data_IF_776957455723
#
_entry.id   IF_776957455723
#
_cell.length_a   1.000
_cell.length_b   1.000
_cell.length_c   1.000
_cell.angle_alpha   90.00
_cell.angle_beta   90.00
_cell.angle_gamma   90.00
#
_symmetry.space_group_name_H-M   'P 1'
#
loop_
_entity.id
_entity.type
_entity.pdbx_description
1 polymer ?
#
# COMPACT_ATOMS: atom_id res chain seq x y z
N UNK A 1 -18.99 -0.22 -10.10
CA UNK A 1 -19.17 -1.78 -10.81
C UNK A 1 -18.74 -2.54 -10.06
N UNK A 2 -19.58 -3.83 -9.58
CA UNK A 2 -18.51 -4.87 -9.01
C UNK A 2 -17.73 -5.39 -10.04
N UNK A 3 -16.25 -5.77 -9.55
CA UNK A 3 -15.43 -6.17 -10.51
C UNK A 3 -14.43 -7.95 -9.68
N UNK A 4 -14.94 -8.98 -10.80
CA UNK A 4 -15.00 -10.14 -10.36
C UNK A 4 -13.56 -10.66 -10.77
N UNK A 5 -12.48 -11.04 -9.78
CA UNK A 5 -11.09 -11.78 -9.80
C UNK A 5 -11.39 -13.81 -9.33
N UNK A 6 -10.85 -13.83 -10.32
CA UNK A 6 -10.74 -15.70 -10.62
C UNK A 6 -9.45 -15.86 -10.15
N UNK A 7 -8.92 -16.53 -9.20
CA UNK A 7 -7.17 -17.13 -9.39
C UNK A 7 -7.41 -18.34 -9.62
N UNK A 8 -6.78 -18.76 -10.75
CA UNK A 8 -6.55 -20.12 -11.00
C UNK A 8 -5.52 -20.96 -10.54
N UNK A 9 -5.40 -22.41 -10.47
CA UNK A 9 -4.14 -23.22 -10.35
C UNK A 9 -3.83 -22.83 -8.97
N UNK A 10 -4.41 -22.56 -7.91
CA UNK A 10 -3.86 -22.48 -6.27
C UNK A 10 -3.76 -23.98 -5.94
N UNK A 11 -2.77 -23.98 -5.24
CA UNK A 11 -2.90 -25.36 -4.27
C UNK A 11 -3.51 -25.56 -3.71
N UNK A 12 -4.19 -26.72 -3.04
CA UNK A 12 -4.95 -26.87 -2.82
C UNK A 12 -5.03 -26.79 -0.88
N UNK A 13 -4.06 -26.84 -0.58
CA UNK A 13 -3.10 -26.25 0.56
C UNK A 13 -3.03 -25.34 0.88
N UNK A 14 -2.66 -24.49 -0.09
CA UNK A 14 -2.78 -23.10 0.31
C UNK A 14 -4.47 -22.32 0.78
N UNK A 15 -5.38 -22.78 -0.49
CA UNK A 15 -6.83 -22.66 -0.36
C UNK A 15 -6.98 -22.91 1.24
N UNK A 16 -6.76 -24.22 1.93
CA UNK A 16 -6.91 -24.75 2.93
C UNK A 16 -6.95 -23.83 4.14
N UNK A 17 -5.68 -23.34 3.78
CA UNK A 17 -5.03 -22.39 4.87
C UNK A 17 -5.88 -21.26 4.58
N UNK A 18 -5.86 -20.84 3.87
CA UNK A 18 -6.69 -19.37 3.74
C UNK A 18 -7.76 -19.01 4.57
N UNK A 19 -8.68 -20.11 4.07
CA UNK A 19 -9.86 -20.76 4.41
C UNK A 19 -10.15 -20.77 5.89
N UNK A 20 -8.83 -21.60 6.88
CA UNK A 20 -8.55 -21.71 8.34
C UNK A 20 -8.40 -20.65 8.65
N UNK A 21 -7.67 -19.79 8.44
CA UNK A 21 -7.71 -18.03 8.58
C UNK A 21 -8.66 -17.26 8.32
N UNK A 22 -8.95 -17.20 7.07
CA UNK A 22 -10.54 -16.93 7.16
C UNK A 22 -11.35 -16.75 8.24
N UNK A 23 -12.09 -18.49 8.40
CA UNK A 23 -13.10 -18.46 9.69
C UNK A 23 -12.37 -18.62 11.04
N UNK A 24 -10.85 -18.15 10.84
CA UNK A 24 -10.23 -17.84 12.69
C UNK A 24 -11.11 -16.68 12.45
N UNK A 25 -10.78 -15.46 11.57
CA UNK A 25 -10.92 -14.13 11.70
C UNK A 25 -12.57 -13.87 11.62
N UNK A 26 -13.41 -15.41 11.87
CA UNK A 26 -14.82 -14.97 11.46
C UNK A 26 -15.35 -14.68 9.87
N UNK A 27 -14.35 -14.51 8.83
CA UNK A 27 -14.68 -13.66 7.59
C UNK A 27 -15.23 -15.21 6.23
N UNK A 28 -15.95 -14.64 5.78
CA UNK A 28 -16.29 -15.49 4.76
C UNK A 28 -14.71 -15.91 4.05
N UNK A 29 -13.84 -16.87 3.07
CA UNK A 29 -12.82 -16.77 2.32
C UNK A 29 -12.91 -16.07 1.22
N UNK A 30 -13.45 -15.28 0.63
CA UNK A 30 -13.60 -14.06 -0.36
C UNK A 30 -13.94 -13.07 0.30
N UNK A 31 -14.51 -12.53 1.41
CA UNK A 31 -14.30 -11.13 2.46
C UNK A 31 -12.60 -11.44 2.39
N UNK A 32 -11.69 -12.24 3.59
CA UNK A 32 -10.51 -12.65 3.43
C UNK A 32 -9.62 -12.11 2.90
N UNK A 33 -9.40 -12.94 1.52
CA UNK A 33 -9.07 -13.10 0.26
C UNK A 33 -9.20 -11.47 -0.53
N UNK A 34 -10.14 -10.50 -0.20
CA UNK A 34 -10.12 -9.44 -1.01
C UNK A 34 -9.73 -7.91 0.17
N UNK A 35 -10.02 -8.11 1.94
CA UNK A 35 -9.28 -7.75 2.24
C UNK A 35 -7.48 -7.77 2.34
N UNK A 36 -7.31 -8.93 2.23
CA UNK A 36 -5.38 -9.07 1.87
C UNK A 36 -4.97 -8.35 0.52
N UNK A 37 -5.53 -8.80 -0.37
CA UNK A 37 -5.59 -8.01 -1.66
C UNK A 37 -5.58 -6.29 -2.03
N UNK A 38 -6.80 -5.90 -0.92
CA UNK A 38 -6.54 -4.42 -0.47
C UNK A 38 -5.40 -3.85 0.18
N UNK A 39 -5.00 -4.76 1.36
CA UNK A 39 -3.89 -4.35 1.88
C UNK A 39 -2.62 -4.89 1.38
N UNK A 40 -2.34 -5.51 0.36
CA UNK A 40 -1.41 -5.46 -0.22
C UNK A 40 -1.82 -4.56 -1.28
N UNK A 41 -2.50 -4.05 -2.32
CA UNK A 41 -2.75 -2.72 -2.74
C UNK A 41 -2.20 -1.34 -2.04
N UNK A 42 -2.19 -0.98 -0.90
CA UNK A 42 -2.46 -0.16 -0.24
C UNK A 42 -0.40 0.19 0.21
N UNK A 43 -0.15 -0.70 0.01
CA UNK A 43 1.61 -1.15 0.61
C UNK A 43 2.42 -0.86 -1.14
N UNK A 44 2.05 -0.28 -1.91
CA UNK A 44 2.80 0.10 -2.87
C UNK A 44 4.49 -0.26 -2.70
N UNK A 45 5.62 -0.85 -3.60
CA UNK A 45 6.64 -1.00 -3.62
C UNK A 45 7.70 0.04 -3.37
N UNK A 46 8.23 0.21 -2.69
CA UNK A 46 9.50 1.28 -2.04
C UNK A 46 9.65 1.74 -3.58
N UNK A 47 10.36 1.10 -4.34
CA UNK A 47 10.62 1.65 -5.61
C UNK A 47 9.76 2.53 -6.61
N UNK A 48 8.60 1.71 -6.44
CA UNK A 48 6.98 2.16 -6.88
C UNK A 48 7.13 3.45 -6.55
N UNK A 49 7.00 3.69 -4.97
CA UNK A 49 6.44 4.41 -4.37
C UNK A 49 8.06 5.83 -4.55
N UNK A 50 8.93 5.30 -4.79
CA UNK A 50 10.47 6.84 -4.76
C UNK A 50 10.09 6.82 -6.55
N UNK A 51 9.49 5.89 -7.59
CA UNK A 51 9.25 6.25 -8.68
C UNK A 51 8.37 7.32 -8.66
N UNK A 52 7.55 7.65 -8.23
CA UNK A 52 6.44 8.67 -8.29
C UNK A 52 6.47 9.96 -7.01
N UNK A 53 7.78 9.62 -6.10
CA UNK A 53 8.01 10.83 -5.53
C UNK A 53 8.79 11.62 -6.33
N UNK A 54 10.13 10.92 -7.39
CA UNK A 54 10.45 11.96 -8.19
C UNK A 54 9.53 12.13 -9.36
N UNK A 55 9.01 11.49 -9.64
CA UNK A 55 7.78 12.18 -10.61
C UNK A 55 7.38 13.55 -9.90
N UNK A 56 6.82 13.27 -8.81
CA UNK A 56 6.08 15.00 -8.65
C UNK A 56 6.92 15.45 -7.75
N UNK A 57 8.16 15.69 -7.84
CA UNK A 57 9.36 16.86 -7.78
C UNK A 57 9.80 17.19 -8.77
N UNK A 58 9.85 16.31 -9.76
CA UNK A 58 10.16 16.96 -11.07
C UNK A 58 8.99 17.96 -11.69
N UNK A 59 7.26 17.41 -11.46
CA UNK A 59 6.33 18.15 -11.85
C UNK A 59 6.28 19.70 -11.08
N UNK A 60 6.56 19.58 -9.62
CA UNK A 60 6.34 20.72 -8.78
C UNK A 60 7.15 22.01 -9.12
N UNK A 61 8.52 21.73 -9.43
CA UNK A 61 9.57 21.99 -9.58
C UNK A 61 10.33 23.23 -8.35
N UNK A 62 9.52 22.99 -7.31
CA UNK A 62 10.19 23.34 -5.86
C UNK A 62 11.44 23.23 -5.65
N UNK A 63 12.16 23.73 -4.81
CA UNK A 63 13.52 23.34 -4.58
C UNK A 63 13.62 23.81 -2.78
N UNK A 64 13.49 23.41 -1.83
CA UNK A 64 13.92 24.13 -0.75
C UNK A 64 15.41 23.64 -0.24
N UNK A 65 15.85 24.56 0.18
CA UNK A 65 17.41 24.11 0.58
C UNK A 65 17.34 23.45 1.80
N UNK A 66 18.37 22.67 2.24
CA UNK A 66 18.32 22.41 3.86
C UNK A 66 18.23 22.98 4.74
N UNK A 67 18.80 24.53 4.71
CA UNK A 67 18.97 25.66 5.03
C UNK A 67 17.87 26.41 5.15
N UNK A 68 17.04 26.41 4.25
CA UNK A 68 15.84 27.35 4.19
C UNK A 68 14.75 26.03 5.44
N UNK A 69 14.51 25.17 4.83
CA UNK A 69 13.62 24.14 6.17
C UNK A 69 14.43 24.09 7.61
N UNK A 70 15.08 23.89 7.64
CA UNK A 70 15.70 24.32 9.31
C UNK A 70 15.75 26.30 9.91
N UNK A 71 15.46 26.35 9.09
CA UNK A 71 15.35 27.94 8.72
C UNK A 71 13.95 28.20 9.40
N UNK A 72 13.09 27.87 8.59
CA UNK A 72 11.71 28.05 8.88
C UNK A 72 11.34 26.95 9.90
N UNK A 73 11.82 26.13 10.50
CA UNK A 73 11.38 25.20 11.60
C UNK A 73 12.06 25.85 12.76
N UNK A 74 12.99 26.44 13.06
CA UNK A 74 13.68 27.00 14.55
C UNK A 74 12.97 28.37 14.36
N UNK A 75 12.59 28.66 13.56
CA UNK A 75 11.87 30.12 13.78
C UNK A 75 10.33 30.14 14.19
N UNK A 76 9.72 28.83 14.34
CA UNK A 76 8.08 28.35 14.40
C UNK A 76 8.78 27.92 15.98
N UNK A 77 9.60 27.24 16.31
CA UNK A 77 9.85 27.49 17.90
C UNK A 77 9.98 28.62 18.60
N UNK A 78 10.16 29.67 18.16
CA UNK A 78 10.44 30.85 19.02
C UNK A 78 9.08 31.91 19.25
#
# INVERSE_FOLDING_TARGET
MATAITIRDVPDETRDELASRAALSGRSLQEYVRSQLIELARRPDAEVLLARVRDRKQRIGSRLSVESILGHRDADRR
#
